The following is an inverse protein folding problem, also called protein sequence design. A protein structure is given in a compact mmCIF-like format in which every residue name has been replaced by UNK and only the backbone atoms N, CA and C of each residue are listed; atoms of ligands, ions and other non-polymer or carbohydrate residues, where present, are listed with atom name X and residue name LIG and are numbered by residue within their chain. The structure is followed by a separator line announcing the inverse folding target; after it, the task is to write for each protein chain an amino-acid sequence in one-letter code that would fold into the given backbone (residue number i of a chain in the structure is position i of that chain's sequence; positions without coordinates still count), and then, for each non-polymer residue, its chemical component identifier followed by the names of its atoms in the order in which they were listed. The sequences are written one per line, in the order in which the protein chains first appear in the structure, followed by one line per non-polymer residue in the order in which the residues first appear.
data_IF_683203511681
#
_entry.id   IF_683203511681
#
_cell.length_a   1.000
_cell.length_b   1.000
_cell.length_c   1.000
_cell.angle_alpha   90.00
_cell.angle_beta   90.00
_cell.angle_gamma   90.00
#
_symmetry.space_group_name_H-M   'P 1'
#
loop_
_entity.id
_entity.type
_entity.pdbx_description
1 polymer ?
#
# COMPACT_ATOMS: atom_id res chain seq x y z
N UNK A 1 -7.16 66.06 9.13
CA UNK A 1 -5.95 65.25 9.31
C UNK A 1 -6.36 64.52 10.67
N UNK A 2 -6.71 64.09 10.98
CA UNK A 2 -6.69 63.37 12.57
C UNK A 2 -7.70 61.90 12.00
N UNK A 3 -8.49 62.39 11.29
CA UNK A 3 -9.97 60.67 10.80
C UNK A 3 -9.09 60.00 9.42
N UNK A 4 -8.16 60.42 8.82
CA UNK A 4 -7.39 59.70 7.52
C UNK A 4 -6.51 58.49 8.26
N UNK A 5 -5.82 59.33 9.65
CA UNK A 5 -5.14 58.14 9.96
C UNK A 5 -5.33 57.03 11.26
N UNK A 6 -6.99 57.19 11.44
CA UNK A 6 -8.11 56.41 12.22
C UNK A 6 -8.23 55.10 10.90
N UNK A 7 -8.59 55.49 9.91
CA UNK A 7 -9.44 54.87 8.91
C UNK A 7 -8.15 54.08 8.27
N UNK A 8 -6.94 54.25 7.91
CA UNK A 8 -5.66 53.59 7.80
C UNK A 8 -5.16 52.17 8.57
N UNK A 9 -5.12 53.11 9.74
CA UNK A 9 -5.21 51.90 11.03
C UNK A 9 -5.72 50.70 11.59
N UNK A 10 -7.08 51.16 11.23
CA UNK A 10 -8.31 49.67 10.86
C UNK A 10 -8.04 48.67 10.08
N UNK A 11 -7.57 49.63 8.66
CA UNK A 11 -7.79 48.46 7.40
C UNK A 11 -6.03 47.30 7.96
N UNK A 12 -4.88 48.05 8.03
CA UNK A 12 -3.61 46.86 9.00
C UNK A 12 -4.57 45.92 9.63
N UNK A 13 -5.31 46.22 10.70
CA UNK A 13 -5.27 46.03 12.04
C UNK A 13 -6.62 44.26 11.40
N UNK A 14 -7.32 44.94 10.55
CA UNK A 14 -7.93 43.50 9.88
C UNK A 14 -7.49 42.57 9.27
N UNK A 15 -6.68 42.46 8.33
CA UNK A 15 -5.86 41.65 7.69
C UNK A 15 -5.05 41.13 8.74
N UNK A 16 -4.58 41.34 9.55
CA UNK A 16 -3.56 40.66 10.55
C UNK A 16 -4.07 39.47 11.51
N UNK A 17 -5.88 39.91 11.55
CA UNK A 17 -6.58 38.92 12.63
C UNK A 17 -6.61 37.65 11.34
N UNK A 18 -6.83 37.80 9.89
CA UNK A 18 -7.18 36.74 9.41
C UNK A 18 -5.75 35.74 8.84
N UNK A 19 -4.62 36.07 9.35
CA UNK A 19 -3.68 35.62 9.09
C UNK A 19 -2.95 34.57 10.45
N UNK A 20 -3.76 34.79 11.78
CA UNK A 20 -3.68 34.08 12.85
C UNK A 20 -4.59 32.63 12.72
N UNK A 21 -5.69 32.43 12.43
CA UNK A 21 -6.46 32.01 12.60
C UNK A 21 -6.40 30.61 11.34
N UNK A 22 -5.21 30.61 10.55
CA UNK A 22 -4.84 29.72 9.90
C UNK A 22 -3.47 28.91 10.78
N UNK A 23 -3.06 29.49 11.98
CA UNK A 23 -2.38 28.89 13.02
C UNK A 23 -3.40 28.51 14.21
N UNK A 24 -4.64 28.26 14.08
CA UNK A 24 -5.11 27.65 15.37
C UNK A 24 -4.73 25.93 15.61
N UNK A 25 -3.36 26.19 16.60
CA UNK A 25 -3.77 24.11 16.76
C UNK A 25 -4.44 24.08 17.68
N UNK A 26 -5.41 23.06 17.25
CA UNK A 26 -6.51 22.35 17.65
C UNK A 26 -6.04 21.04 17.40
N UNK A 27 -5.64 20.18 18.40
CA UNK A 27 -4.86 18.56 18.63
C UNK A 27 -5.98 17.97 18.12
N UNK A 28 -5.95 17.73 16.60
CA UNK A 28 -6.88 16.41 16.15
C UNK A 28 -5.60 15.44 16.06
N UNK A 29 -6.54 14.44 16.46
CA UNK A 29 -5.55 12.99 16.17
C UNK A 29 -5.66 12.87 14.73
N UNK A 30 -4.36 13.00 14.09
CA UNK A 30 -4.39 12.79 12.54
C UNK A 30 -3.72 11.20 12.73
N UNK A 31 -4.82 10.44 12.29
CA UNK A 31 -4.73 9.32 11.30
C UNK A 31 -4.88 9.50 10.07
N UNK A 32 -2.93 9.52 9.82
CA UNK A 32 -2.37 9.51 8.75
C UNK A 32 -2.45 8.38 8.11
N UNK A 33 -3.94 8.37 7.15
CA UNK A 33 -4.52 7.58 5.80
C UNK A 33 -4.07 8.14 4.99
N UNK A 34 -2.75 7.93 4.65
CA UNK A 34 -2.33 8.50 3.31
C UNK A 34 -2.60 7.52 2.26
N UNK A 35 -2.97 7.84 1.20
CA UNK A 35 -3.64 7.15 0.13
C UNK A 35 -3.95 7.76 -0.43
N UNK A 36 -3.59 8.16 -1.88
CA UNK A 36 -3.99 9.02 -2.55
C UNK A 36 -5.46 8.53 -3.49
N UNK A 37 -6.74 8.41 -2.94
CA UNK A 37 -7.96 8.25 -3.36
C UNK A 37 -8.83 9.31 -4.43
N UNK A 38 -8.25 8.54 -5.46
CA UNK A 38 -8.69 9.11 -6.98
C UNK A 38 -10.21 8.42 -6.23
N UNK A 39 -11.50 9.16 -6.55
CA UNK A 39 -12.68 8.70 -6.52
C UNK A 39 -12.78 7.17 -6.97
N UNK A 40 -13.08 6.22 -5.79
CA UNK A 40 -13.38 5.31 -5.85
C UNK A 40 -15.00 4.86 -6.63
N UNK A 41 -15.15 4.66 -7.68
CA UNK A 41 -16.47 4.41 -8.18
C UNK A 41 -17.56 3.87 -7.03
N UNK A 42 -19.06 3.86 -7.05
CA UNK A 42 -19.55 3.44 -6.46
C UNK A 42 -20.06 1.88 -6.72
N UNK A 43 -19.62 0.90 -5.99
CA UNK A 43 -19.86 -0.67 -5.97
C UNK A 43 -18.58 -1.24 -6.62
N UNK A 44 -17.37 -0.52 -6.54
CA UNK A 44 -15.88 -0.86 -6.65
C UNK A 44 -15.24 -1.92 -5.74
N UNK A 45 -15.58 -3.03 -5.50
CA UNK A 45 -14.95 -4.08 -4.36
C UNK A 45 -13.32 -3.42 -4.07
N UNK A 46 -12.96 -3.12 -2.64
CA UNK A 46 -11.79 -2.50 -2.03
C UNK A 46 -11.71 -3.06 -1.21
N UNK A 47 -10.64 -3.44 -0.55
CA UNK A 47 -9.62 -4.39 0.47
C UNK A 47 -9.99 -3.68 1.99
N UNK A 48 -10.44 -2.24 1.80
CA UNK A 48 -11.25 -1.57 2.50
C UNK A 48 -12.53 -1.95 3.15
N UNK A 49 -13.57 -2.28 2.03
CA UNK A 49 -14.85 -2.19 2.54
C UNK A 49 -15.11 -3.73 2.16
N UNK A 50 -14.11 -4.96 1.84
CA UNK A 50 -14.63 -6.27 1.71
C UNK A 50 -13.85 -6.89 2.98
N UNK A 51 -14.71 -7.92 3.23
CA UNK A 51 -13.90 -9.10 4.31
C UNK A 51 -12.62 -9.58 3.79
N UNK A 52 -11.58 -9.12 4.26
CA UNK A 52 -10.21 -10.04 4.17
C UNK A 52 -10.31 -11.49 4.03
N UNK A 53 -10.67 -12.35 4.57
CA UNK A 53 -10.98 -13.89 5.18
C UNK A 53 -11.85 -14.53 4.17
N UNK A 54 -11.83 -15.81 3.97
CA UNK A 54 -13.17 -16.42 4.01
C UNK A 54 -13.35 -16.49 1.88
N UNK A 55 -12.30 -15.84 1.31
CA UNK A 55 -12.36 -15.73 0.17
C UNK A 55 -12.66 -17.34 -1.04
N UNK A 56 -13.07 -16.94 -2.01
CA UNK A 56 -12.75 -18.54 -3.00
C UNK A 56 -11.69 -18.53 -3.55
N UNK A 57 -11.40 -19.87 -3.62
CA UNK A 57 -9.70 -20.01 -4.93
C UNK A 57 -9.95 -20.44 -5.77
N UNK A 58 -9.22 -20.23 -6.94
CA UNK A 58 -10.18 -20.51 -8.39
C UNK A 58 -10.30 -19.54 -9.20
N UNK A 59 -10.19 -19.24 -10.23
CA UNK A 59 -10.42 -18.33 -11.19
C UNK A 59 -9.10 -17.47 -12.02
N UNK A 60 -9.94 -16.33 -13.02
CA UNK A 60 -9.07 -15.73 -13.48
C UNK A 60 -9.26 -14.26 -13.16
N UNK A 61 -7.96 -13.78 -12.73
CA UNK A 61 -8.16 -11.98 -12.18
C UNK A 61 -7.64 -11.79 -13.49
N UNK A 62 -8.79 -10.65 -13.85
CA UNK A 62 -8.22 -9.72 -15.14
C UNK A 62 -7.48 -8.50 -14.61
N UNK A 63 -6.55 -8.10 -14.77
CA UNK A 63 -5.80 -6.73 -14.09
C UNK A 63 -5.82 -5.79 -15.13
N UNK A 64 -6.14 -4.77 -15.45
CA UNK A 64 -6.25 -3.74 -16.40
C UNK A 64 -5.24 -2.42 -15.94
N UNK A 65 -4.08 -2.61 -16.45
CA UNK A 65 -3.18 -1.02 -16.00
C UNK A 65 -2.78 -0.19 -17.46
N UNK A 66 -3.02 1.13 -17.09
CA UNK A 66 -3.16 2.04 -18.32
C UNK A 66 -1.52 2.47 -18.64
N UNK A 67 -0.71 1.99 -17.87
CA UNK A 67 0.96 2.03 -17.99
C UNK A 67 1.56 0.21 -17.94
N UNK A 68 2.55 0.73 -18.49
CA UNK A 68 3.28 -0.97 -18.24
C UNK A 68 4.30 -1.06 -17.10
N UNK A 69 4.56 -2.04 -16.69
CA UNK A 69 5.85 -2.03 -15.11
C UNK A 69 7.21 -1.73 -15.97
N UNK A 70 8.08 -1.14 -15.51
CA UNK A 70 9.30 -0.81 -15.62
C UNK A 70 10.20 -1.80 -15.44
N UNK A 71 10.55 -2.75 -14.78
CA UNK A 71 11.66 -3.94 -14.22
C UNK A 71 10.74 -4.43 -13.46
N UNK A 72 10.91 -5.81 -13.74
CA UNK A 72 10.41 -7.44 -13.13
C UNK A 72 11.68 -7.44 -11.64
N UNK A 73 12.70 -7.34 -11.91
CA UNK A 73 13.66 -7.20 -11.28
C UNK A 73 13.63 -6.67 -9.95
N UNK A 74 13.11 -7.03 -8.97
CA UNK A 74 12.84 -6.11 -7.41
C UNK A 74 14.12 -5.76 -6.88
N UNK A 75 15.14 -5.87 -7.43
CA UNK A 75 16.23 -4.68 -7.00
C UNK A 75 16.70 -3.83 -8.31
N UNK A 76 16.13 -3.60 -9.25
CA UNK A 76 15.93 -2.41 -10.26
C UNK A 76 14.43 -2.31 -9.95
N UNK A 77 13.01 -2.86 -9.56
CA UNK A 77 11.88 -2.34 -9.47
C UNK A 77 11.95 -0.60 -8.36
N UNK A 78 11.25 -0.07 -9.17
CA UNK A 78 11.09 1.50 -8.31
C UNK A 78 9.91 1.81 -8.06
N UNK A 79 8.66 1.26 -8.77
CA UNK A 79 7.36 1.89 -9.40
C UNK A 79 5.89 0.55 -8.33
N UNK A 80 5.06 1.41 -8.68
CA UNK A 80 3.81 1.09 -7.33
C UNK A 80 3.38 -0.56 -8.65
N UNK A 81 3.74 -0.70 -9.70
CA UNK A 81 3.30 -1.47 -10.62
C UNK A 81 4.20 -2.79 -10.74
N UNK A 82 5.43 -2.15 -11.22
CA UNK A 82 6.59 -2.90 -10.51
C UNK A 82 6.54 -4.33 -9.09
N UNK A 83 6.07 -3.24 -8.19
CA UNK A 83 5.74 -4.21 -7.03
C UNK A 83 4.32 -5.52 -7.03
N UNK A 84 3.83 -4.63 -7.93
CA UNK A 84 2.34 -5.90 -7.57
C UNK A 84 2.83 -6.99 -8.34
N UNK A 85 3.47 -6.70 -9.35
CA UNK A 85 3.69 -7.91 -9.92
C UNK A 85 4.83 -8.96 -9.45
N UNK A 86 5.80 -7.93 -8.38
CA UNK A 86 6.76 -8.67 -7.77
C UNK A 86 6.51 -9.37 -6.40
N UNK A 87 5.06 -9.03 -5.85
CA UNK A 87 4.71 -9.20 -4.46
C UNK A 87 3.46 -10.19 -5.30
N UNK A 88 3.20 -10.51 -6.15
CA UNK A 88 2.64 -11.61 -6.67
C UNK A 88 3.35 -12.77 -7.40
N UNK A 89 4.44 -12.87 -7.53
CA UNK A 89 5.03 -13.74 -7.96
C UNK A 89 6.89 -14.58 -6.96
N UNK A 90 6.99 -13.36 -6.37
CA UNK A 90 8.39 -13.37 -5.06
C UNK A 90 7.78 -13.18 -3.39
N UNK A 91 8.43 -13.55 -2.88
CA UNK A 91 8.37 -13.61 -1.56
C UNK A 91 9.58 -12.73 -0.50
N UNK A 92 9.12 -12.39 0.53
CA UNK A 92 9.69 -11.77 0.87
C UNK A 92 10.24 -11.93 2.43
N UNK A 93 11.11 -11.68 3.48
CA UNK A 93 11.22 -11.83 4.64
C UNK A 93 9.80 -11.19 5.99
N UNK A 94 9.43 -10.85 5.15
CA UNK A 94 8.85 -10.04 5.55
C UNK A 94 7.82 -9.31 5.19
N UNK A 95 6.21 -9.46 5.16
CA UNK A 95 5.53 -8.18 4.40
C UNK A 95 3.83 -7.81 5.30
N UNK A 96 3.79 -6.49 4.85
CA UNK A 96 2.32 -6.07 5.10
C UNK A 96 0.83 -6.75 5.22
N UNK A 97 0.04 -7.09 6.01
CA UNK A 97 -1.02 -7.51 5.53
C UNK A 97 -1.72 -6.67 4.63
N UNK A 98 -3.05 -6.93 4.22
CA UNK A 98 -3.46 -5.66 3.55
C UNK A 98 -4.44 -4.97 4.76
N UNK A 99 -4.56 -3.50 4.47
CA UNK A 99 -4.98 -2.61 5.26
C UNK A 99 -4.64 -2.50 6.81
N UNK A 100 -3.46 -3.15 6.75
CA UNK A 100 -2.13 -2.92 8.22
C UNK A 100 -0.61 -2.35 7.90
N UNK A 101 -0.87 -1.53 7.70
CA UNK A 101 0.53 -0.33 7.63
C UNK A 101 1.57 -0.43 8.58
N UNK A 102 1.06 -0.46 10.00
CA UNK A 102 2.01 -0.01 10.86
C UNK A 102 2.65 -1.30 11.27
N UNK A 103 2.62 -2.05 11.36
CA UNK A 103 3.11 -3.71 11.55
C UNK A 103 3.55 -4.79 10.49
N UNK A 104 4.82 -5.24 10.26
CA UNK A 104 5.02 -6.13 9.37
C UNK A 104 4.92 -7.55 9.91
N UNK A 105 4.57 -8.22 9.30
CA UNK A 105 4.31 -9.97 9.37
C UNK A 105 5.14 -10.62 8.92
N UNK A 106 5.75 -11.50 9.64
CA UNK A 106 6.97 -12.48 8.86
C UNK A 106 6.21 -13.91 7.81
N UNK A 107 6.74 -13.54 6.68
CA UNK A 107 6.03 -14.26 5.51
C UNK A 107 7.16 -15.44 5.42
N UNK A 108 8.46 -15.26 4.62
CA UNK A 108 9.51 -16.17 4.82
C UNK A 108 10.18 -16.51 5.91
N UNK A 109 10.75 -15.62 7.01
CA UNK A 109 10.79 -15.44 8.43
C UNK A 109 10.30 -16.44 9.17
N UNK A 110 10.45 -17.23 9.65
CA UNK A 110 9.94 -18.14 11.01
C UNK A 110 9.53 -16.99 11.91
N UNK A 111 9.68 -15.99 12.20
CA UNK A 111 9.34 -15.18 13.11
C UNK A 111 9.61 -13.89 13.48
N UNK A 112 9.86 -12.88 13.94
CA UNK A 112 10.02 -11.72 14.56
C UNK A 112 11.90 -11.78 14.44
N UNK A 113 12.73 -10.68 13.69
CA UNK A 113 13.95 -10.58 13.92
C UNK A 113 14.68 -10.61 15.36
N UNK A 114 15.69 -10.81 15.57
CA UNK A 114 16.18 -10.61 16.58
C UNK A 114 17.20 -9.65 16.69
N UNK A 115 17.41 -9.14 17.30
CA UNK A 115 18.52 -7.83 17.48
C UNK A 115 19.00 -7.91 18.56
N UNK A 116 20.47 -7.64 18.18
CA UNK A 116 21.60 -7.61 19.11
C UNK A 116 22.37 -6.55 19.11
N UNK A 117 23.68 -6.43 19.82
CA UNK A 117 24.66 -5.59 19.96
C UNK A 117 24.86 -3.54 19.39
N UNK A 118 23.25 -3.16 20.31
CA UNK A 118 22.76 -2.04 19.84
C UNK A 118 22.43 -2.07 18.43
N UNK A 119 21.42 -2.73 18.14
CA UNK A 119 21.00 -3.50 16.80
C UNK A 119 21.86 -3.36 15.78
N UNK A 120 23.23 -3.41 15.72
CA UNK A 120 24.08 -4.01 14.68
C UNK A 120 24.26 -4.77 13.99
N UNK A 121 23.58 -5.79 14.97
CA UNK A 121 23.25 -7.46 14.49
C UNK A 121 21.97 -7.72 14.25
N UNK A 122 21.42 -8.31 13.32
CA UNK A 122 20.12 -8.75 13.11
C UNK A 122 19.46 -10.23 12.45
N UNK A 123 19.38 -11.33 13.55
CA UNK A 123 19.35 -12.92 13.04
C UNK A 123 17.75 -13.11 12.94
N UNK A 124 17.72 -13.22 11.91
CA UNK A 124 16.30 -13.70 11.11
C UNK A 124 16.45 -15.15 10.58
N UNK A 125 15.69 -16.20 11.32
CA UNK A 125 15.29 -17.41 11.14
C UNK A 125 14.46 -17.73 9.83
N UNK A 126 14.81 -18.52 8.65
CA UNK A 126 14.19 -18.65 7.75
C UNK A 126 13.15 -19.91 7.70
N UNK A 127 11.83 -20.01 7.17
CA UNK A 127 11.18 -20.91 7.52
C UNK A 127 12.12 -22.50 6.58
N UNK A 128 12.06 -23.22 7.05
CA UNK A 128 12.35 -24.48 6.30
C UNK A 128 11.19 -25.13 4.85
N UNK A 129 11.74 -24.55 3.97
CA UNK A 129 11.09 -24.90 2.29
C UNK A 129 11.20 -25.51 1.77
N UNK A 130 11.71 -27.10 2.07
CA UNK A 130 11.83 -28.26 1.29
C UNK A 130 11.53 -29.43 2.31
N UNK A 131 9.86 -29.94 2.30
CA UNK A 131 9.90 -31.58 2.59
C UNK A 131 8.45 -31.40 1.84
N UNK A 132 8.56 -32.15 0.78
CA UNK A 132 8.15 -33.57 -0.29
C UNK A 132 6.75 -32.91 -0.80
N UNK A 133 6.18 -32.39 -1.84
CA UNK A 133 5.93 -33.24 -3.09
C UNK A 133 6.75 -33.25 -3.84
N UNK A 134 7.09 -34.50 -4.85
CA UNK A 134 7.67 -34.28 -6.53
C UNK A 134 6.07 -33.38 -6.96
N UNK A 135 6.28 -33.02 -8.50
CA UNK A 135 6.19 -33.26 -9.76
C UNK A 135 6.54 -31.70 -10.28
N UNK A 136 7.01 -32.12 -11.19
CA UNK A 136 7.68 -30.65 -12.36
C UNK A 136 6.47 -29.66 -12.34
N UNK A 137 7.36 -28.55 -12.74
CA UNK A 137 6.14 -27.37 -13.25
C UNK A 137 5.17 -28.06 -14.15
N UNK A 138 3.77 -27.65 -13.86
CA UNK A 138 3.00 -28.48 -14.78
C UNK A 138 2.90 -27.72 -15.98
N UNK A 139 3.16 -28.89 -16.53
CA UNK A 139 2.99 -28.20 -18.30
C UNK A 139 1.85 -28.34 -18.51
N UNK A 140 1.45 -26.79 -19.00
CA UNK A 140 0.25 -26.43 -18.93
C UNK A 140 -0.53 -26.82 -19.78
N UNK A 141 -1.24 -28.01 -20.09
CA UNK A 141 -2.15 -28.64 -21.14
C UNK A 141 -2.91 -26.80 -21.13
N UNK A 142 -3.18 -26.17 -22.12
CA UNK A 142 -4.27 -24.92 -22.59
C UNK A 142 -5.33 -25.52 -22.35
N UNK A 143 -6.42 -25.01 -21.92
CA UNK A 143 -7.61 -25.83 -21.88
C UNK A 143 -8.13 -25.09 -23.40
N UNK A 144 -8.82 -26.42 -24.28
CA UNK A 144 -9.36 -25.83 -25.63
C UNK A 144 -10.15 -24.93 -25.87
N UNK A 145 -10.10 -24.06 -26.44
CA UNK A 145 -11.34 -23.24 -26.57
C UNK A 145 -12.87 -23.33 -25.83
N UNK A 146 -13.57 -23.26 -25.58
CA UNK A 146 -15.01 -23.46 -25.77
C UNK A 146 -15.78 -22.75 -26.58
N UNK A 147 -15.86 -23.60 -28.17
CA UNK A 147 -16.76 -22.59 -28.58
C UNK A 147 -18.07 -22.71 -28.63
N UNK A 148 -18.76 -21.00 -28.56
CA UNK A 148 -19.75 -20.71 -28.10
C UNK A 148 -20.80 -21.16 -28.77
N UNK A 149 -21.77 -22.02 -28.07
CA UNK A 149 -22.81 -22.25 -29.05
C UNK A 149 -23.60 -20.66 -29.30
N UNK A 150 -24.46 -20.36 -29.85
CA UNK A 150 -25.66 -19.26 -30.00
C UNK A 150 -26.68 -19.11 -28.97
#
# INVERSE_FOLDING_TARGET
MRSLRTIVAAMMAGALMLALAACGSSSSKSNTSASSSGLIPAGVQTPTTESLTGGKKGGTLNVLQSEDFEHLDPGQSYFQLDYEIANATQRYLYSYKPNTFSQVTPDLAEGQPQYSEGNKKVVIKIRRMWSTRSTAWPTRTWPTPITSAI
#
